data_IF_229568560269
#
_entry.id   IF_229568560269
#
_cell.length_a   1.000
_cell.length_b   1.000
_cell.length_c   1.000
_cell.angle_alpha   90.00
_cell.angle_beta   90.00
_cell.angle_gamma   90.00
#
_symmetry.space_group_name_H-M   'P 1'
#
loop_
_entity.id
_entity.type
_entity.pdbx_description
1 polymer ?
#
# COMPACT_ATOMS: atom_id res chain seq x y z
N UNK A 1 0.09 -8.14 5.20
CA UNK A 1 -0.41 -9.13 5.59
C UNK A 1 -1.76 -9.24 5.89
N UNK A 2 -2.53 -8.33 5.88
CA UNK A 2 -4.10 -8.98 5.81
C UNK A 2 -4.16 -9.18 4.90
N UNK A 3 -3.67 -8.94 3.03
CA UNK A 3 -3.96 -9.68 1.92
C UNK A 3 -3.45 -10.95 2.09
N UNK A 4 -2.13 -11.36 3.02
CA UNK A 4 -1.51 -12.49 3.09
C UNK A 4 -2.96 -13.68 4.03
N UNK A 5 -2.98 -12.85 5.08
CA UNK A 5 -4.38 -13.38 5.98
C UNK A 5 -5.87 -14.27 5.19
N UNK A 6 -6.03 -13.38 4.46
CA UNK A 6 -7.00 -13.19 4.07
C UNK A 6 -6.47 -14.39 2.64
N UNK A 7 -5.46 -14.63 1.86
CA UNK A 7 -5.02 -16.22 1.51
C UNK A 7 -5.25 -17.50 2.39
N UNK A 8 -4.90 -17.10 3.77
CA UNK A 8 -4.48 -18.07 4.56
C UNK A 8 -5.79 -19.12 4.83
N UNK A 9 -7.70 -18.42 4.39
CA UNK A 9 -8.37 -18.77 5.07
C UNK A 9 -9.04 -20.04 4.17
N UNK A 10 -8.88 -19.83 2.92
CA UNK A 10 -9.05 -21.44 1.98
C UNK A 10 -7.96 -22.35 2.17
N UNK A 11 -7.01 -22.16 2.78
CA UNK A 11 -6.00 -22.85 2.72
C UNK A 11 -6.29 -24.49 3.05
N UNK A 12 -7.55 -24.51 4.04
CA UNK A 12 -8.15 -25.94 4.11
C UNK A 12 -8.97 -26.12 2.93
N UNK A 13 -9.71 -25.42 2.41
CA UNK A 13 -10.38 -26.11 1.13
C UNK A 13 -9.89 -25.57 -0.17
N UNK A 14 -8.57 -25.69 -0.44
CA UNK A 14 -7.70 -25.40 -1.88
C UNK A 14 -8.59 -26.40 -2.57
N UNK A 15 -7.94 -27.76 -2.54
CA UNK A 15 -8.83 -29.10 -3.27
C UNK A 15 -9.94 -29.08 -2.62
N UNK A 16 -10.65 -29.95 -3.32
CA UNK A 16 -11.82 -30.70 -3.46
C UNK A 16 -13.39 -29.79 -3.59
N UNK A 17 -14.47 -30.04 -2.92
CA UNK A 17 -15.73 -29.91 -3.21
C UNK A 17 -15.68 -27.73 -3.49
N UNK A 18 -16.51 -26.79 -3.96
CA UNK A 18 -16.82 -25.41 -3.69
C UNK A 18 -16.59 -24.93 -2.42
N UNK A 19 -15.44 -23.78 -1.91
CA UNK A 19 -15.56 -23.13 -0.84
C UNK A 19 -17.50 -22.72 -0.33
N UNK A 20 -17.78 -22.54 0.98
CA UNK A 20 -18.35 -22.16 1.69
C UNK A 20 -18.87 -20.73 0.86
N UNK A 21 -20.27 -20.42 0.64
CA UNK A 21 -20.27 -18.87 0.11
C UNK A 21 -20.05 -17.75 0.84
N UNK A 22 -19.70 -17.99 2.27
CA UNK A 22 -20.16 -17.06 2.98
C UNK A 22 -18.11 -16.64 3.06
N UNK A 23 -17.26 -17.50 3.44
CA UNK A 23 -15.80 -17.94 3.33
C UNK A 23 -15.40 -16.88 2.14
N UNK A 24 -15.96 -17.43 0.82
CA UNK A 24 -15.71 -17.14 0.01
C UNK A 24 -15.77 -15.51 -0.34
N UNK A 25 -16.94 -15.16 -0.01
CA UNK A 25 -17.22 -13.35 0.34
C UNK A 25 -16.64 -13.22 0.61
N UNK A 26 -16.42 -13.08 2.13
CA UNK A 26 -15.27 -12.87 3.31
C UNK A 26 -13.82 -12.87 2.42
N UNK A 27 -13.49 -13.41 1.75
CA UNK A 27 -12.11 -13.42 1.00
C UNK A 27 -12.20 -12.55 0.02
N UNK A 28 -12.56 -12.46 -0.77
CA UNK A 28 -12.99 -11.46 -1.87
C UNK A 28 -12.95 -10.25 -1.77
N UNK A 29 -14.19 -9.96 -0.57
CA UNK A 29 -14.10 -8.85 0.13
C UNK A 29 -12.78 -7.74 0.85
N UNK A 30 -12.42 -8.72 1.06
CA UNK A 30 -10.63 -8.69 1.64
C UNK A 30 -9.93 -8.21 0.93
N UNK A 31 -9.83 -9.32 0.14
CA UNK A 31 -8.67 -8.96 -1.46
C UNK A 31 -8.59 -7.64 -2.19
N UNK A 32 -10.08 -7.26 -2.59
CA UNK A 32 -10.70 -5.78 -2.75
C UNK A 32 -10.48 -5.13 -2.43
N UNK A 33 -10.49 -4.73 -0.82
CA UNK A 33 -10.75 -3.86 -0.02
C UNK A 33 -9.39 -3.80 0.92
N UNK A 34 -8.50 -4.22 1.29
CA UNK A 34 -6.88 -4.01 1.88
C UNK A 34 -5.98 -3.15 0.74
N UNK A 35 -5.80 -3.73 -0.99
CA UNK A 35 -5.24 -2.89 -1.51
C UNK A 35 -5.57 -0.90 -1.56
N UNK A 36 -7.09 -1.06 -2.19
CA UNK A 36 -7.71 0.57 -1.77
C UNK A 36 -6.93 1.07 -0.44
N UNK A 37 -7.30 0.44 1.02
CA UNK A 37 -7.08 0.88 2.00
C UNK A 37 -5.47 1.12 1.64
N UNK A 38 -4.38 0.47 2.20
CA UNK A 38 -3.12 0.41 1.73
C UNK A 38 -2.80 1.71 1.02
N UNK A 39 -3.14 1.62 -0.25
CA UNK A 39 -3.14 3.13 -1.06
C UNK A 39 -3.24 4.31 -0.67
N UNK A 40 -4.47 4.31 0.24
CA UNK A 40 -5.16 5.54 1.19
C UNK A 40 -4.39 5.34 2.42
N UNK A 41 -3.59 4.85 2.95
CA UNK A 41 -2.59 4.78 4.31
C UNK A 41 -1.53 5.50 3.96
N UNK A 42 -0.79 5.25 2.79
CA UNK A 42 0.31 5.52 1.95
C UNK A 42 0.57 7.21 1.71
N UNK A 43 -0.73 7.65 1.01
CA UNK A 43 -1.12 8.86 0.92
C UNK A 43 -1.25 9.52 1.70
N UNK A 44 -1.61 9.01 2.93
CA UNK A 44 -2.30 9.77 3.96
C UNK A 44 -0.84 9.96 4.95
N UNK A 45 0.09 9.07 5.10
CA UNK A 45 1.55 9.02 5.48
C UNK A 45 2.34 9.88 4.91
N UNK A 46 2.06 10.24 3.22
CA UNK A 46 2.89 11.00 2.74
C UNK A 46 2.74 12.43 2.51
N UNK A 47 1.26 12.48 2.95
CA UNK A 47 0.90 13.64 3.20
C UNK A 47 1.41 14.38 4.41
N UNK A 48 1.07 13.51 5.64
CA UNK A 48 1.59 13.83 6.70
C UNK A 48 3.21 14.45 6.47
N UNK A 49 3.79 13.80 5.86
CA UNK A 49 5.44 13.54 5.85
C UNK A 49 5.45 14.77 4.98
N UNK A 50 4.90 15.60 4.49
CA UNK A 50 4.98 16.89 3.27
C UNK A 50 4.62 18.26 4.36
N UNK A 51 3.76 17.86 5.05
CA UNK A 51 3.47 18.90 6.35
C UNK A 51 4.88 18.93 6.90
N UNK A 52 5.11 18.00 7.27
CA UNK A 52 6.07 18.16 8.57
C UNK A 52 7.32 18.50 7.90
N UNK A 53 7.87 18.22 6.64
CA UNK A 53 8.65 18.73 5.52
C UNK A 53 8.38 20.10 5.42
N UNK A 54 7.37 20.71 4.77
CA UNK A 54 6.90 22.00 4.81
C UNK A 54 7.22 23.00 5.94
N UNK A 55 6.71 22.50 7.13
CA UNK A 55 6.90 23.60 8.47
C UNK A 55 8.26 23.90 8.93
N UNK A 56 9.17 23.02 8.26
CA UNK A 56 10.89 22.81 8.64
C UNK A 56 11.14 24.06 7.35
N UNK A 57 11.03 23.97 6.66
CA UNK A 57 11.14 25.72 5.75
C UNK A 57 10.42 26.92 6.05
N UNK A 58 9.80 26.73 7.03
CA UNK A 58 9.57 27.47 7.60
C UNK A 58 10.08 28.04 9.11
N UNK A 59 11.16 28.05 8.98
CA UNK A 59 11.88 28.26 10.82
C UNK A 59 12.55 29.09 10.75
N UNK A 60 12.41 30.44 9.90
CA UNK A 60 12.53 31.68 10.33
C UNK A 60 11.67 32.43 10.77
N UNK A 61 10.51 31.64 11.62
CA UNK A 61 9.64 32.36 12.14
C UNK A 61 8.72 31.63 13.38
N UNK A 62 9.39 31.29 14.54
CA UNK A 62 8.80 30.37 15.51
C UNK A 62 8.11 29.03 14.96
N UNK A 63 8.18 28.18 16.08
CA UNK A 63 7.98 26.99 16.13
C UNK A 63 6.29 26.99 15.89
N UNK A 64 5.35 26.89 14.90
CA UNK A 64 3.98 27.01 14.82
C UNK A 64 4.06 25.07 14.61
N UNK A 65 3.74 24.42 15.92
CA UNK A 65 3.28 23.05 16.01
C UNK A 65 3.05 22.98 14.52
N UNK A 66 2.85 22.09 13.79
CA UNK A 66 2.02 21.74 13.11
C UNK A 66 0.82 21.02 12.95
N UNK A 67 -0.39 21.97 12.94
CA UNK A 67 -1.48 21.22 13.81
C UNK A 67 -1.87 19.55 13.08
N UNK A 68 -1.96 18.47 13.61
CA UNK A 68 -1.29 17.15 13.22
C UNK A 68 -2.78 17.15 12.82
N UNK A 69 -3.04 17.18 11.40
CA UNK A 69 -4.71 17.29 11.24
C UNK A 69 -4.71 15.55 10.94
N UNK A 70 -5.74 15.14 12.46
CA UNK A 70 -5.44 13.92 12.35
C UNK A 70 -7.07 13.47 11.74
N UNK A 71 -7.64 14.02 11.17
CA UNK A 71 -8.98 13.91 9.85
C UNK A 71 -7.90 13.16 8.95
N UNK A 72 -6.69 12.87 8.89
CA UNK A 72 -5.50 12.20 7.56
C UNK A 72 -5.70 10.57 7.92
N UNK A 73 -5.70 10.47 9.57
CA UNK A 73 -5.28 8.80 9.56
C UNK A 73 -6.84 8.44 9.52
N UNK A 74 -8.28 9.30 9.29
CA UNK A 74 -9.26 8.56 9.59
C UNK A 74 -9.94 7.97 8.03
N UNK A 75 -8.83 8.21 6.87
CA UNK A 75 -9.07 8.16 5.72
C UNK A 75 -9.04 6.70 5.21
N UNK A 76 -8.07 6.58 5.77
CA UNK A 76 -7.58 4.62 5.46
C UNK A 76 -9.02 3.35 5.72
N UNK A 77 -9.40 3.78 6.92
CA UNK A 77 -10.48 3.10 7.65
C UNK A 77 -12.03 3.20 6.60
N UNK A 78 -11.87 4.97 6.13
CA UNK A 78 -13.24 4.82 5.70
C UNK A 78 -13.10 4.31 4.19
N UNK A 79 -12.02 4.91 3.51
CA UNK A 79 -11.68 4.17 2.14
C UNK A 79 -11.83 2.47 1.99
N UNK A 80 -12.12 1.72 3.42
CA UNK A 80 -11.30 -0.04 3.44
C UNK A 80 -12.92 -0.14 3.49
N UNK A 81 -13.72 0.60 4.62
CA UNK A 81 -15.43 0.43 4.53
C UNK A 81 -15.75 0.25 3.34
N UNK A 82 -16.03 1.58 2.67
CA UNK A 82 -16.54 2.36 0.98
C UNK A 82 -15.94 1.06 0.54
N UNK A 83 -15.28 0.04 0.17
CA UNK A 83 -15.22 -0.90 -0.63
C UNK A 83 -15.65 -2.07 0.12
N UNK A 84 -15.50 -2.53 1.29
CA UNK A 84 -15.95 -3.44 1.88
C UNK A 84 -17.72 -3.27 1.23
N UNK A 85 -18.19 -2.07 1.88
CA UNK A 85 -19.64 -2.13 1.76
C UNK A 85 -19.93 -2.56 -0.12
N UNK A 86 -19.19 -1.78 -1.22
CA UNK A 86 -19.33 -1.45 -2.63
C UNK A 86 -19.18 -3.25 -2.94
N UNK A 87 -18.82 -4.13 -2.24
CA UNK A 87 -18.55 -5.36 -2.91
C UNK A 87 -19.63 -6.08 -2.19
N UNK A 88 -20.36 -5.99 -1.33
CA UNK A 88 -21.43 -6.42 -0.54
C UNK A 88 -22.66 -5.98 -1.59
N UNK A 89 -22.87 -4.35 -1.68
CA UNK A 89 -23.89 -4.41 -2.52
C UNK A 89 -23.28 -5.06 -4.16
N UNK A 90 -22.88 -5.47 -5.04
CA UNK A 90 -22.29 -5.99 -5.73
C UNK A 90 -22.50 -7.32 -6.13
N UNK A 91 -22.22 -8.02 -4.65
CA UNK A 91 -22.67 -9.50 -4.59
C UNK A 91 -24.00 -10.04 -4.24
N UNK A 92 -25.06 -8.55 -3.57
CA UNK A 92 -26.07 -8.77 -3.30
C UNK A 92 -27.32 -8.65 -4.59
N UNK A 93 -26.84 -7.76 -5.49
CA UNK A 93 -27.38 -7.09 -6.46
C UNK A 93 -27.58 -7.94 -8.19
N UNK A 94 -26.44 -8.64 -8.10
CA UNK A 94 -25.59 -9.40 -9.12
C UNK A 94 -26.10 -10.44 -8.65
N UNK A 95 -26.40 -11.34 -9.76
CA UNK A 95 -26.43 -13.05 -9.54
C UNK A 95 -24.61 -13.61 -10.00
N UNK A 96 -24.11 -12.63 -9.72
CA UNK A 96 -22.31 -12.85 -9.73
C UNK A 96 -22.23 -14.01 -8.95
N UNK A 97 -22.17 -15.07 -8.93
CA UNK A 97 -21.65 -16.36 -8.79
C UNK A 97 -20.10 -16.25 -8.02
N UNK A 98 -19.79 -16.15 -7.06
CA UNK A 98 -18.39 -16.34 -6.72
C UNK A 98 -17.86 -17.68 -6.90
N UNK A 99 -16.89 -17.78 -7.76
CA UNK A 99 -16.13 -18.86 -8.24
C UNK A 99 -14.69 -18.74 -7.91
N UNK A 100 -14.21 -20.06 -7.34
CA UNK A 100 -12.70 -19.67 -7.16
C UNK A 100 -11.49 -19.72 -8.50
N UNK A 101 -10.79 -18.99 -8.80
CA UNK A 101 -9.52 -18.97 -9.18
C UNK A 101 -8.96 -20.04 -10.13
N UNK A 102 -8.85 -20.30 -11.03
CA UNK A 102 -8.34 -21.67 -11.66
C UNK A 102 -7.24 -22.03 -10.83
N UNK A 103 -5.95 -20.91 -9.88
CA UNK A 103 -4.97 -21.45 -9.18
C UNK A 103 -5.38 -22.06 -8.17
N UNK A 104 -6.83 -22.18 -7.87
CA UNK A 104 -7.47 -22.01 -6.05
C UNK A 104 -6.97 -21.59 -5.51
N UNK A 105 -6.41 -20.68 -5.71
CA UNK A 105 -5.80 -19.51 -4.24
C UNK A 105 -6.53 -18.80 -3.48
N UNK A 106 -7.56 -17.78 -4.56
CA UNK A 106 -8.83 -17.18 -4.07
C UNK A 106 -10.02 -16.90 -4.80
N UNK A 107 -10.91 -16.66 -3.87
CA UNK A 107 -12.17 -16.31 -4.47
C UNK A 107 -12.63 -15.06 -5.43
N UNK A 108 -12.89 -14.88 -6.64
CA UNK A 108 -12.97 -14.06 -7.52
C UNK A 108 -14.45 -14.09 -8.22
N UNK A 109 -15.37 -12.53 -8.48
CA UNK A 109 -16.25 -12.32 -9.47
C UNK A 109 -15.47 -12.63 -10.73
N UNK A 110 -16.09 -13.44 -11.45
CA UNK A 110 -15.53 -13.68 -12.81
C UNK A 110 -16.67 -12.64 -14.06
N UNK A 111 -17.80 -12.61 -13.44
CA UNK A 111 -19.16 -12.05 -14.48
C UNK A 111 -18.53 -10.03 -14.37
N UNK A 112 -18.93 -9.94 -12.71
CA UNK A 112 -18.81 -8.43 -12.28
C UNK A 112 -17.51 -8.07 -11.96
N UNK A 113 -16.99 -7.36 -12.79
CA UNK A 113 -15.50 -6.87 -12.91
C UNK A 113 -15.44 -5.35 -12.41
N UNK A 114 -16.63 -5.38 -11.41
CA UNK A 114 -16.55 -3.67 -11.38
C UNK A 114 -15.61 -3.48 -10.13
N UNK A 115 -15.70 -4.52 -8.77
CA UNK A 115 -14.89 -4.39 -7.65
C UNK A 115 -13.77 -4.28 -8.17
N UNK A 116 -13.27 -4.88 -9.33
CA UNK A 116 -11.60 -5.04 -9.42
C UNK A 116 -11.41 -3.59 -9.72
N UNK A 117 -12.43 -2.87 -11.16
CA UNK A 117 -12.02 -1.88 -11.72
C UNK A 117 -12.05 -0.92 -10.63
N UNK A 118 -13.16 -0.13 -9.30
CA UNK A 118 -13.19 0.31 -8.47
C UNK A 118 -11.98 0.35 -7.74
N UNK A 119 -11.58 -0.67 -7.28
CA UNK A 119 -10.26 -0.94 -6.63
C UNK A 119 -9.08 -0.66 -7.17
N UNK A 120 -9.34 -0.52 -8.18
CA UNK A 120 -7.72 -0.50 -9.08
C UNK A 120 -7.91 1.08 -9.67
N UNK A 121 -8.97 1.61 -9.51
CA UNK A 121 -9.02 3.26 -10.05
C UNK A 121 -8.72 3.97 -8.33
N UNK A 122 -8.63 3.38 -7.17
CA UNK A 122 -8.57 4.34 -6.26
C UNK A 122 -7.23 3.69 -5.69
N UNK A 123 -6.52 2.92 -6.31
CA UNK A 123 -4.93 2.56 -5.79
C UNK A 123 -4.20 3.56 -7.11
N UNK A 124 -4.65 3.15 -8.12
CA UNK A 124 -3.84 4.27 -9.33
C UNK A 124 -3.92 5.85 -8.65
N UNK A 125 -5.30 6.64 -8.33
CA UNK A 125 -5.37 8.01 -8.18
C UNK A 125 -4.62 7.90 -6.83
N UNK A 126 -4.26 7.06 -5.98
CA UNK A 126 -3.35 7.32 -4.16
C UNK A 126 -2.41 7.13 -5.23
N UNK A 127 -1.60 6.30 -6.12
CA UNK A 127 -0.05 5.91 -6.57
C UNK A 127 0.36 7.47 -6.85
N UNK A 128 -0.97 8.16 -7.89
CA UNK A 128 -0.59 9.19 -8.88
C UNK A 128 -0.16 10.29 -7.50
N UNK A 129 -1.25 10.72 -6.64
CA UNK A 129 -1.39 11.43 -5.19
C UNK A 129 0.30 11.22 -4.51
N UNK A 130 0.89 10.13 -4.63
CA UNK A 130 2.05 10.00 -3.73
C UNK A 130 3.12 10.37 -4.24
N UNK A 131 3.24 10.14 -5.95
CA UNK A 131 4.41 10.67 -6.79
C UNK A 131 4.50 11.50 -6.74
N UNK A 132 3.35 12.54 -6.66
CA UNK A 132 3.30 13.78 -6.67
C UNK A 132 3.71 14.72 -5.73
N UNK A 133 3.65 14.04 -4.09
CA UNK A 133 3.90 14.47 -3.22
C UNK A 133 5.21 14.00 -2.95
N UNK A 134 5.93 13.01 -3.21
CA UNK A 134 7.58 12.49 -2.88
C UNK A 134 8.27 13.68 -3.61
N UNK A 135 7.65 13.82 -5.17
CA UNK A 135 8.07 15.19 -5.73
C UNK A 135 8.51 16.91 -5.26
N UNK A 136 7.15 16.62 -4.52
CA UNK A 136 7.11 18.13 -3.72
C UNK A 136 8.34 18.02 -2.59
N UNK A 137 7.96 17.14 -2.01
CA UNK A 137 9.30 16.28 -0.29
C UNK A 137 10.39 16.50 -1.18
N UNK A 138 10.78 15.82 -2.10
CA UNK A 138 11.79 16.15 -2.81
C UNK A 138 12.78 17.65 -3.09
N UNK A 139 11.89 18.30 -3.79
CA UNK A 139 11.85 19.42 -4.49
C UNK A 139 12.21 20.74 -3.17
N UNK A 140 11.53 20.65 -2.21
CA UNK A 140 11.56 21.09 -0.69
C UNK A 140 12.53 20.89 0.21
N UNK A 141 12.96 19.82 0.30
CA UNK A 141 14.33 18.90 1.21
C UNK A 141 15.65 19.59 0.14
N UNK A 142 15.78 18.89 -1.54
CA UNK A 142 16.95 20.00 -1.78
C UNK A 142 16.99 21.32 -1.79
N UNK A 143 15.91 22.54 -2.02
CA UNK A 143 16.31 23.78 -1.72
C UNK A 143 16.31 24.27 0.01
N UNK A 144 16.22 23.22 0.71
CA UNK A 144 16.37 23.72 1.88
C UNK A 144 18.25 22.86 2.34
N UNK A 145 18.74 21.82 1.28
CA UNK A 145 19.99 21.45 1.65
C UNK A 145 20.78 22.25 0.76
N UNK A 146 20.35 23.35 -0.14
CA UNK A 146 21.24 23.78 -1.28
C UNK A 146 21.14 26.03 0.11
N UNK A 147 20.15 25.69 0.97
CA UNK A 147 20.26 27.08 1.85
C UNK A 147 21.20 26.67 3.07
N UNK A 148 20.71 25.67 3.73
CA UNK A 148 21.01 25.85 5.01
C UNK A 148 21.69 24.06 5.45
N UNK A 149 22.71 23.58 4.67
CA UNK A 149 23.62 22.95 5.02
C UNK A 149 24.25 22.33 6.57
N UNK A 150 24.11 23.57 7.08
CA UNK A 150 24.48 23.15 9.00
C UNK A 150 23.04 22.70 9.77
N UNK A 151 21.95 23.39 9.03
CA UNK A 151 20.63 23.00 9.84
C UNK A 151 20.43 20.98 9.87
N UNK A 152 20.79 20.57 8.26
CA UNK A 152 20.44 19.47 8.38
C UNK A 152 20.79 18.16 8.89
N UNK A 153 22.21 18.73 9.90
CA UNK A 153 22.67 17.70 10.69
C UNK A 153 21.80 17.46 11.87
N UNK A 154 20.85 18.49 12.07
CA UNK A 154 20.10 18.36 13.39
C UNK A 154 18.89 17.55 12.54
N UNK A 155 18.01 17.56 11.70
CA UNK A 155 17.25 17.13 11.56
C UNK A 155 17.35 15.18 11.62
N UNK A 156 16.21 14.86 12.61
CA UNK A 156 15.93 13.30 13.02
C UNK A 156 15.77 12.21 11.80
N UNK A 157 15.87 12.85 10.67
CA UNK A 157 15.29 11.93 9.42
C UNK A 157 16.54 11.46 8.37
N UNK A 158 17.23 11.03 8.49
CA UNK A 158 18.42 10.82 8.14
C UNK A 158 18.16 10.64 6.11
N UNK A 159 18.61 11.40 5.52
CA UNK A 159 18.04 11.51 3.84
C UNK A 159 18.51 10.06 3.17
N UNK A 160 19.11 9.41 3.76
CA UNK A 160 19.28 8.27 3.72
C UNK A 160 17.54 7.00 3.45
N UNK A 161 16.74 7.36 4.45
CA UNK A 161 15.49 6.83 4.31
C UNK A 161 15.06 7.40 3.69
N UNK A 162 14.77 8.71 3.38
CA UNK A 162 14.30 9.22 2.16
C UNK A 162 14.32 8.72 0.88
N UNK A 163 15.22 8.61 0.20
CA UNK A 163 15.90 8.23 -0.65
C UNK A 163 15.54 6.54 -1.25
N UNK A 164 15.95 5.93 0.15
CA UNK A 164 15.13 4.64 0.12
C UNK A 164 13.94 4.29 0.06
N UNK A 165 13.27 5.09 0.51
CA UNK A 165 11.59 5.27 0.34
C UNK A 165 11.21 5.83 -1.21
N UNK A 166 11.95 6.97 -1.70
CA UNK A 166 11.76 6.96 -3.05
C UNK A 166 11.47 6.00 -3.89
N UNK A 167 12.82 5.64 -3.90
CA UNK A 167 13.40 4.17 -4.98
C UNK A 167 12.54 3.40 -4.85
N UNK A 168 11.85 2.74 -3.75
CA UNK A 168 11.00 1.95 -3.40
C UNK A 168 9.77 2.23 -4.38
N UNK A 169 8.63 3.38 -4.17
CA UNK A 169 8.14 3.97 -4.25
C UNK A 169 7.80 4.17 -6.30
N UNK A 170 9.17 4.67 -6.69
CA UNK A 170 9.50 4.21 -7.82
C UNK A 170 9.56 2.89 -8.64
N UNK A 171 9.91 1.84 -7.68
CA UNK A 171 9.77 0.36 -8.45
C UNK A 171 8.14 0.19 -8.28
N UNK A 172 7.52 0.64 -6.96
CA UNK A 172 6.13 -0.06 -7.14
C UNK A 172 5.37 0.73 -8.04
N UNK A 173 5.25 1.73 -8.09
CA UNK A 173 4.49 2.60 -9.05
C UNK A 173 5.58 1.68 -10.92
N UNK A 174 6.29 1.48 -10.84
CA UNK A 174 6.53 1.24 -12.55
C UNK A 174 5.97 -0.11 -12.30
N UNK A 175 5.97 -1.29 -11.04
CA UNK A 175 5.26 -2.82 -11.29
C UNK A 175 3.96 -2.38 -11.50
N UNK A 176 3.07 -1.83 -10.98
CA UNK A 176 1.83 -1.22 -11.38
C UNK A 176 1.43 -0.88 -12.82
N UNK A 177 2.42 0.24 -13.01
CA UNK A 177 2.30 0.77 -14.53
C UNK A 177 2.14 -0.54 -15.81
N UNK A 178 3.58 -1.01 -15.48
CA UNK A 178 3.62 -2.61 -16.77
C UNK A 178 2.50 -3.54 -16.26
N UNK A 179 1.89 -3.68 -14.95
CA UNK A 179 0.71 -4.35 -14.52
C UNK A 179 -0.40 -3.77 -15.27
N UNK A 180 -0.39 -2.85 -15.42
CA UNK A 180 -1.60 -2.10 -16.12
C UNK A 180 -1.80 -2.27 -17.36
N UNK A 181 -0.71 -1.87 -18.17
CA UNK A 181 0.03 -1.82 -19.49
C UNK A 181 -0.05 -3.22 -19.81
N UNK A 182 0.33 -4.66 -19.73
CA UNK A 182 -0.10 -5.82 -19.78
C UNK A 182 -1.32 -6.35 -19.99
N UNK A 183 -2.11 -6.20 -18.62
CA UNK A 183 -3.32 -6.55 -18.57
C UNK A 183 -4.60 -6.00 -19.33
N UNK A 184 -4.30 -4.70 -19.53
CA UNK A 184 -4.66 -3.65 -20.59
C UNK A 184 -4.68 -3.81 -22.07
N UNK A 185 -3.47 -4.50 -22.76
CA UNK A 185 -2.78 -4.64 -23.85
C UNK A 185 -2.91 -5.85 -24.26
N UNK A 186 -3.18 -7.38 -23.25
CA UNK A 186 -3.10 -9.01 -23.11
C UNK A 186 -4.78 -9.43 -23.28
N UNK A 187 -5.60 -8.75 -23.33
CA UNK A 187 -6.62 -9.12 -22.94
C UNK A 187 -7.10 -10.92 -23.10
N UNK A 188 -6.27 -11.68 -24.12
CA UNK A 188 -6.16 -12.88 -24.40
C UNK A 188 -5.37 -13.63 -23.81
N UNK A 189 -4.18 -12.94 -22.48
CA UNK A 189 -3.31 -14.19 -21.97
C UNK A 189 -3.64 -14.20 -20.84
N UNK A 190 -4.34 -14.07 -20.27
CA UNK A 190 -4.57 -14.13 -18.69
C UNK A 190 -5.48 -15.16 -18.11
N UNK A 191 -5.75 -16.18 -19.25
CA UNK A 191 -6.09 -17.39 -19.34
C UNK A 191 -5.06 -18.27 -18.72
N UNK A 192 -3.70 -18.07 -19.59
CA UNK A 192 -2.73 -19.19 -18.65
C UNK A 192 -2.08 -18.86 -17.43
N UNK A 193 -2.80 -20.90 -17.08
CA UNK A 193 -2.18 -20.65 -15.64
C UNK A 193 -0.42 -20.06 -15.43
N UNK A 194 0.12 -20.46 -16.46
CA UNK A 194 2.06 -19.79 -16.19
C UNK A 194 1.81 -18.09 -15.97
N UNK A 195 0.86 -17.23 -16.45
CA UNK A 195 0.80 -15.80 -16.17
C UNK A 195 0.22 -15.64 -14.76
N UNK A 196 -0.97 -16.53 -14.43
CA UNK A 196 -1.55 -16.26 -12.67
C UNK A 196 -0.58 -16.10 -11.83
N UNK A 197 0.21 -17.54 -12.09
CA UNK A 197 1.84 -18.18 -11.02
C UNK A 197 2.71 -16.69 -11.15
N UNK A 198 2.97 -16.07 -12.04
CA UNK A 198 4.10 -15.16 -12.57
C UNK A 198 3.49 -13.89 -11.44
N UNK A 199 2.58 -13.11 -11.60
CA UNK A 199 1.97 -12.37 -10.86
C UNK A 199 2.16 -12.60 -9.55
N UNK A 200 1.39 -13.92 -9.01
CA UNK A 200 1.38 -13.91 -7.77
C UNK A 200 2.97 -14.66 -7.24
N UNK A 201 3.93 -14.26 -8.37
CA UNK A 201 4.88 -14.60 -7.44
C UNK A 201 5.86 -13.43 -6.95
N UNK A 202 5.53 -12.21 -8.24
CA UNK A 202 5.87 -10.88 -8.31
C UNK A 202 5.53 -10.01 -6.69
N UNK A 203 4.05 -10.57 -6.36
CA UNK A 203 3.43 -10.06 -5.06
C UNK A 203 4.09 -10.05 -4.43
N UNK A 204 4.29 -11.52 -4.20
CA UNK A 204 4.67 -11.95 -2.82
C UNK A 204 6.38 -11.75 -2.40
N UNK A 205 7.13 -11.26 -4.23
CA UNK A 205 8.25 -10.73 -3.93
C UNK A 205 8.02 -9.52 -3.45
N UNK A 206 7.76 -9.08 -3.86
CA UNK A 206 7.26 -7.22 -3.46
C UNK A 206 7.14 -7.09 -2.09
N UNK A 207 5.76 -7.68 -1.34
CA UNK A 207 5.70 -8.16 0.05
C UNK A 207 7.38 -8.24 1.11
N UNK A 208 7.66 -9.30 0.59
CA UNK A 208 8.57 -9.57 1.31
C UNK A 208 9.91 -8.35 1.02
N UNK A 209 10.13 -7.71 -0.32
CA UNK A 209 11.32 -6.43 -0.09
C UNK A 209 10.58 -5.46 0.47
N UNK A 210 8.95 -5.25 1.18
CA UNK A 210 8.99 -4.02 1.60
C UNK A 210 8.50 -4.76 3.00
N UNK A 211 8.45 -5.86 3.65
CA UNK A 211 9.18 -6.41 4.31
C UNK A 211 10.72 -5.56 5.52
N UNK A 212 11.50 -6.29 4.35
CA UNK A 212 12.96 -6.22 4.64
C UNK A 212 13.40 -5.11 4.59
N UNK A 213 12.66 -3.67 4.38
CA UNK A 213 13.40 -2.37 3.49
C UNK A 213 12.78 -1.69 5.20
N UNK A 214 11.17 -2.28 5.63
CA UNK A 214 10.74 -1.38 6.82
C UNK A 214 11.38 -2.45 8.21
N UNK A 215 11.64 -3.81 8.04
CA UNK A 215 12.36 -4.27 9.30
C UNK A 215 13.44 -3.65 9.28
N UNK A 216 14.21 -3.19 8.39
CA UNK A 216 15.81 -2.51 8.45
C UNK A 216 15.65 -1.39 9.29
N UNK A 217 14.63 -0.49 9.14
CA UNK A 217 14.69 0.59 9.57
C UNK A 217 14.83 0.33 11.47
N UNK A 218 16.26 1.35 11.78
CA UNK A 218 16.51 1.56 13.02
C UNK A 218 15.56 1.56 14.23
N UNK A 219 14.57 2.43 13.43
CA UNK A 219 13.73 3.05 14.68
C UNK A 219 12.65 1.57 14.95
N UNK A 220 12.46 1.19 14.61
CA UNK A 220 11.41 -0.05 13.95
C UNK A 220 12.00 -1.77 15.11
N UNK A 221 13.31 -1.61 14.63
CA UNK A 221 14.15 -2.66 15.27
C UNK A 221 14.87 -1.94 16.32
N UNK A 222 14.46 -0.79 16.96
CA UNK A 222 14.88 -0.06 18.37
C UNK A 222 13.63 -0.46 19.01
N UNK A 223 12.55 -0.33 19.04
CA UNK A 223 10.76 -0.54 19.37
C UNK A 223 11.38 -1.79 19.44
N UNK A 224 11.58 -2.72 18.88
CA UNK A 224 11.05 -4.04 18.86
C UNK A 224 12.36 -4.82 19.86
N UNK A 225 13.56 -4.33 19.96
CA UNK A 225 14.62 -4.47 20.68
C UNK A 225 14.32 -3.87 22.04
N UNK A 226 13.52 -4.26 22.81
CA UNK A 226 13.32 -3.23 23.84
C UNK A 226 14.22 -3.86 24.75
N UNK A 227 14.21 -5.15 24.61
CA UNK A 227 15.00 -5.64 26.24
C UNK A 227 17.17 -5.45 25.89
N UNK A 228 17.08 -4.97 24.60
CA UNK A 228 18.58 -4.62 24.85
C UNK A 228 18.86 -2.99 25.35
N UNK A 229 19.36 -2.65 27.12
CA UNK A 229 18.89 -1.52 27.31
C UNK A 229 20.31 -0.77 26.60
N UNK A 230 19.83 0.35 26.70
CA UNK A 230 20.28 1.51 25.85
C UNK A 230 21.47 1.88 26.38
N UNK A 231 23.16 1.53 25.86
CA UNK A 231 24.36 2.39 26.81
C UNK A 231 23.76 3.56 26.48
N UNK A 232 24.27 4.14 27.99
CA UNK A 232 24.00 5.28 28.52
C UNK A 232 25.15 6.37 27.89
N UNK A 233 24.96 7.29 27.27
CA UNK A 233 26.03 7.68 26.56
C UNK A 233 25.93 8.92 27.29
N UNK A 234 27.41 9.28 28.36
CA UNK A 234 28.25 9.83 28.77
C UNK A 234 28.49 11.25 27.75
#
# INVERSE_FOLDING_TARGET
MLYSASCLIIVTQQVGPPPSTSICVIQATLIYACPAMNGAAVCSFMLQAYWVVSSLGDLGSAPAHPKSNRWVLVIPPFVFYAILVEVLIVYTIGDSGLERDLAGTHCGMKQNRIPVRVTAAVVVICCIAVLILEAFIYIKLRQEWDRNVKSLCTTQMPPRVIARVAIFGLFAVSALVISVALSGFTLESYNSPTAAAGSNLAIAIMQAAQALILGTQRDILSVWMFWKKQPSSY
#
